data_IF_118570902586
#
_entry.id   IF_118570902586
#
_cell.length_a   1.000
_cell.length_b   1.000
_cell.length_c   1.000
_cell.angle_alpha   90.00
_cell.angle_beta   90.00
_cell.angle_gamma   90.00
#
_symmetry.space_group_name_H-M   'P 1'
#
loop_
_entity.id
_entity.type
_entity.pdbx_description
1 polymer ?
#
# COMPACT_ATOMS: atom_id res chain seq x y z
N UNK A 1 -0.82 7.13 -15.75
CA UNK A 1 -1.06 7.17 -14.79
C UNK A 1 -0.06 7.70 -13.91
N UNK A 2 -0.05 8.83 -13.09
CA UNK A 2 1.18 9.51 -12.46
C UNK A 2 0.61 9.84 -11.50
N UNK A 3 0.97 9.75 -9.89
CA UNK A 3 0.25 9.81 -8.74
C UNK A 3 1.16 11.35 -7.96
N UNK A 4 0.17 12.28 -8.07
CA UNK A 4 0.62 13.78 -7.77
C UNK A 4 1.20 13.61 -6.12
N UNK A 5 1.60 12.85 -5.53
CA UNK A 5 1.59 12.43 -3.84
C UNK A 5 2.95 11.48 -3.65
N UNK A 6 3.82 11.76 -3.09
CA UNK A 6 4.75 10.75 -2.69
C UNK A 6 4.49 9.54 -2.37
N UNK A 7 4.43 8.36 -2.15
CA UNK A 7 4.05 7.20 -1.52
C UNK A 7 4.82 7.06 -0.57
N UNK A 8 5.99 7.74 0.30
CA UNK A 8 6.73 7.61 1.73
C UNK A 8 6.11 8.71 2.31
N UNK A 9 6.07 8.86 3.64
CA UNK A 9 6.61 9.80 4.12
C UNK A 9 7.59 10.49 4.31
N UNK A 10 7.53 12.36 4.25
CA UNK A 10 9.09 13.17 4.34
C UNK A 10 8.78 13.79 5.07
N UNK A 11 9.95 13.65 5.42
CA UNK A 11 10.31 15.35 6.87
C UNK A 11 11.26 16.24 6.30
N UNK A 12 10.86 17.06 5.81
CA UNK A 12 11.46 18.29 4.89
C UNK A 12 11.80 19.18 5.43
N UNK A 13 13.16 20.37 5.35
CA UNK A 13 13.06 21.56 5.71
C UNK A 13 11.80 22.44 5.50
N UNK A 14 10.93 21.90 4.49
CA UNK A 14 9.49 22.62 4.16
C UNK A 14 8.57 22.09 4.93
N UNK A 15 8.72 21.33 6.52
CA UNK A 15 7.86 20.41 6.77
C UNK A 15 7.41 19.04 6.48
N UNK A 16 6.22 18.36 6.64
CA UNK A 16 6.31 16.89 6.66
C UNK A 16 5.10 16.58 5.58
N UNK A 17 5.85 15.87 4.42
CA UNK A 17 4.68 15.43 3.86
C UNK A 17 4.14 14.29 3.81
N UNK A 18 2.75 13.99 4.10
CA UNK A 18 2.09 12.41 4.56
C UNK A 18 1.97 11.29 3.55
N UNK A 19 2.76 10.35 3.70
CA UNK A 19 2.26 9.35 2.59
C UNK A 19 1.18 9.38 1.56
N UNK A 20 1.59 8.37 0.45
CA UNK A 20 0.34 8.69 -0.32
C UNK A 20 -0.53 7.07 0.80
N UNK A 21 -1.62 7.03 0.49
CA UNK A 21 -2.50 5.53 0.54
C UNK A 21 -3.39 5.22 -0.42
N UNK A 22 -3.19 4.10 -0.63
CA UNK A 22 -3.36 3.00 -1.58
C UNK A 22 -4.38 2.02 -1.45
N UNK A 23 -5.81 1.59 -2.35
CA UNK A 23 -6.56 0.49 -1.83
C UNK A 23 -6.22 -0.53 -3.09
N UNK A 24 -5.67 -1.74 -2.71
CA UNK A 24 -6.02 -2.44 -3.22
C UNK A 24 -7.38 -3.47 -3.12
N UNK A 25 -7.94 -3.96 -4.19
CA UNK A 25 -9.10 -4.65 -4.80
C UNK A 25 -8.89 -5.99 -5.04
N UNK A 26 -8.91 -7.06 -3.95
CA UNK A 26 -8.11 -8.23 -5.04
C UNK A 26 -6.94 -8.51 -4.80
N UNK A 27 -6.88 -9.68 -3.39
CA UNK A 27 -5.75 -9.96 -3.00
C UNK A 27 -5.13 -11.65 -3.65
N UNK A 28 -4.89 -11.70 -4.83
CA UNK A 28 -4.34 -13.13 -5.78
C UNK A 28 -2.99 -12.37 -6.13
N UNK A 29 -2.40 -13.13 -6.38
CA UNK A 29 -0.70 -12.49 -6.73
C UNK A 29 -0.48 -11.44 -7.28
N UNK A 30 -1.14 -10.80 -8.37
CA UNK A 30 -0.96 -9.86 -8.73
C UNK A 30 -1.28 -8.65 -7.75
N UNK A 31 -2.36 -8.61 -6.95
CA UNK A 31 -2.59 -7.86 -6.00
C UNK A 31 -1.78 -7.96 -4.41
N UNK A 32 -1.24 -9.39 -4.22
CA UNK A 32 -0.08 -9.30 -2.91
C UNK A 32 1.00 -8.41 -3.74
N UNK A 33 1.35 -8.72 -4.87
CA UNK A 33 2.68 -8.10 -5.05
C UNK A 33 2.47 -6.84 -4.93
N UNK A 34 1.65 -6.07 -5.44
CA UNK A 34 0.85 -4.79 -5.70
C UNK A 34 1.33 -4.10 -4.08
N UNK A 35 0.64 -4.78 -3.33
CA UNK A 35 0.51 -4.40 -2.09
C UNK A 35 1.67 -4.92 -1.54
N UNK A 36 2.84 -5.39 -1.33
CA UNK A 36 4.49 -5.56 -0.96
C UNK A 36 5.34 -4.53 -1.75
N UNK A 37 5.00 -3.93 -2.67
CA UNK A 37 5.28 -2.99 -3.84
C UNK A 37 5.25 -1.66 -3.17
N UNK A 38 3.90 -1.41 -2.86
CA UNK A 38 3.43 0.00 -2.63
C UNK A 38 4.18 0.03 -0.80
N UNK A 39 3.94 -0.67 -0.17
CA UNK A 39 4.80 -0.74 1.03
C UNK A 39 5.95 -0.87 1.74
N UNK A 40 6.79 -1.61 0.50
CA UNK A 40 8.03 -1.06 0.01
C UNK A 40 8.58 0.21 -0.08
N UNK A 41 7.59 0.44 -0.81
CA UNK A 41 7.86 2.33 -1.05
C UNK A 41 7.43 3.49 -0.36
N UNK A 42 6.88 3.29 0.87
CA UNK A 42 6.35 3.75 2.03
C UNK A 42 4.77 4.01 2.09
N UNK A 43 4.06 3.40 1.06
CA UNK A 43 2.34 4.06 1.00
C UNK A 43 2.00 3.06 2.50
N UNK A 44 1.02 3.87 3.05
CA UNK A 44 -0.16 3.33 3.59
C UNK A 44 -0.62 2.60 3.15
N UNK A 45 -0.88 1.33 3.11
CA UNK A 45 -1.40 0.35 1.91
C UNK A 45 -2.63 -0.37 2.93
N UNK A 46 -4.16 -0.50 2.07
CA UNK A 46 -5.38 -0.84 2.53
C UNK A 46 -5.43 -1.96 1.20
N UNK A 47 -6.27 -3.39 1.70
CA UNK A 47 -6.67 -3.90 0.61
C UNK A 47 -8.24 -4.78 1.33
N UNK A 48 -8.49 -5.20 0.18
CA UNK A 48 -9.96 -5.90 0.17
C UNK A 48 -9.91 -7.12 -0.85
N UNK A 49 -10.54 -8.37 -0.37
CA UNK A 49 -11.04 -9.64 -1.01
C UNK A 49 -11.92 -10.10 -0.62
N UNK A 50 -12.88 -10.33 -1.24
CA UNK A 50 -14.15 -10.99 -0.91
C UNK A 50 -13.75 -12.76 -0.28
N UNK A 51 -13.04 -13.27 -0.66
CA UNK A 51 -12.25 -14.40 -0.16
C UNK A 51 -11.78 -14.50 1.44
N UNK A 52 -12.20 -15.18 2.70
CA UNK A 52 -11.39 -15.25 3.89
C UNK A 52 -10.48 -15.38 3.72
N UNK A 53 -9.79 -16.54 3.25
CA UNK A 53 -8.61 -17.10 2.84
C UNK A 53 -7.10 -16.21 2.82
N UNK A 54 -7.44 -15.18 2.06
CA UNK A 54 -6.43 -14.26 1.80
C UNK A 54 -6.06 -13.63 2.74
N UNK A 55 -6.67 -13.29 4.01
CA UNK A 55 -6.19 -12.35 5.28
C UNK A 55 -4.83 -12.48 5.55
N UNK A 56 -4.49 -13.39 6.10
CA UNK A 56 -3.37 -13.96 6.81
C UNK A 56 -2.24 -13.14 5.89
N UNK A 57 -2.36 -13.75 4.62
CA UNK A 57 -1.20 -13.01 3.25
C UNK A 57 -1.19 -11.80 3.41
N UNK A 58 -2.63 -10.91 2.96
CA UNK A 58 -2.38 -9.70 3.39
C UNK A 58 -1.47 -8.80 4.65
N UNK A 59 -1.75 -9.01 5.72
CA UNK A 59 -1.43 -8.96 6.98
C UNK A 59 0.15 -9.01 7.24
N UNK A 60 0.33 -10.27 6.83
CA UNK A 60 2.09 -10.69 6.48
C UNK A 60 2.49 -9.54 5.77
N UNK A 61 1.77 -9.04 4.71
CA UNK A 61 2.53 -8.09 3.88
C UNK A 61 2.62 -6.56 4.53
N UNK A 62 1.54 -6.57 5.64
CA UNK A 62 1.58 -5.20 6.49
C UNK A 62 0.35 -3.81 5.59
N UNK A 63 -0.41 -4.89 4.93
CA UNK A 63 -1.99 -3.73 4.78
C UNK A 63 -3.35 -4.67 5.38
#
# INVERSE_FOLDING_TARGET
GHLPKFLPMFTTAAGTIRPAKALVLGAGVAGLQAIATARRLGAVVEAFDVRPAVKEQVESLGA
#
